data_IF_849843080913
#
_entry.id   IF_849843080913
#
_cell.length_a   1.000
_cell.length_b   1.000
_cell.length_c   1.000
_cell.angle_alpha   90.00
_cell.angle_beta   90.00
_cell.angle_gamma   90.00
#
_symmetry.space_group_name_H-M   'P 1'
#
loop_
_entity.id
_entity.type
_entity.pdbx_description
1 polymer ?
#
# COMPACT_ATOMS: atom_id res chain seq x y z
N UNK A 1 -4.23 -14.49 4.14
CA UNK A 1 -5.22 -14.81 3.74
C UNK A 1 -6.20 -13.82 4.56
N UNK A 2 -6.94 -12.64 3.76
CA UNK A 2 -7.61 -11.63 4.28
C UNK A 2 -9.42 -11.91 4.74
N UNK A 3 -9.76 -12.77 3.24
CA UNK A 3 -11.31 -13.65 3.85
C UNK A 3 -10.83 -15.06 3.08
N UNK A 4 -12.51 -15.65 2.77
CA UNK A 4 -12.46 -16.65 2.02
C UNK A 4 -12.33 -16.68 0.94
N UNK A 5 -12.78 -15.33 0.13
CA UNK A 5 -12.24 -15.04 -1.44
C UNK A 5 -11.31 -14.17 -2.06
N UNK A 6 -10.51 -13.87 -0.74
CA UNK A 6 -9.01 -13.31 -0.88
C UNK A 6 -7.70 -13.28 -0.05
N UNK A 7 -7.08 -13.31 -0.68
CA UNK A 7 -5.48 -13.53 -0.40
C UNK A 7 -4.65 -12.71 -0.70
N UNK A 8 -3.17 -12.99 -0.09
CA UNK A 8 -2.18 -12.19 -0.63
C UNK A 8 -1.01 -12.97 -0.45
N UNK A 9 0.01 -12.43 -1.57
CA UNK A 9 1.43 -13.52 -1.04
C UNK A 9 1.69 -12.15 -1.19
N UNK A 10 2.63 -12.38 -0.25
CA UNK A 10 4.14 -11.31 0.16
C UNK A 10 5.25 -12.02 0.45
N UNK A 11 6.56 -11.93 0.47
CA UNK A 11 7.64 -11.81 1.28
C UNK A 11 8.08 -13.51 0.59
N UNK A 12 7.76 -14.05 -0.58
CA UNK A 12 8.38 -14.76 -1.34
C UNK A 12 9.71 -14.93 -1.65
N UNK A 13 10.15 -15.13 -0.71
CA UNK A 13 11.98 -14.91 -0.86
C UNK A 13 12.57 -16.18 -0.59
N UNK A 14 12.99 -16.98 -1.49
CA UNK A 14 14.10 -18.02 -1.04
C UNK A 14 15.67 -17.61 -0.93
N UNK A 15 16.37 -17.81 0.44
CA UNK A 15 17.84 -17.28 0.59
C UNK A 15 18.74 -17.96 -0.78
N UNK A 16 19.70 -16.98 -0.72
CA UNK A 16 20.63 -17.10 -2.09
C UNK A 16 21.25 -19.14 -2.17
N UNK A 17 21.50 -19.20 -0.89
CA UNK A 17 22.48 -20.31 -0.78
C UNK A 17 21.13 -21.83 -0.84
N UNK A 18 19.49 -21.37 -1.19
CA UNK A 18 18.60 -22.65 -1.51
C UNK A 18 18.10 -22.26 -2.87
N UNK A 19 18.89 -21.36 -3.31
CA UNK A 19 17.34 -20.92 -4.98
C UNK A 19 17.52 -22.39 -6.06
N UNK A 20 19.00 -22.65 -5.98
CA UNK A 20 19.22 -23.88 -6.92
C UNK A 20 19.27 -25.12 -6.04
N UNK A 21 18.59 -25.45 -4.64
CA UNK A 21 19.06 -26.53 -4.11
C UNK A 21 17.78 -27.07 -4.25
N UNK A 22 17.72 -28.21 -4.65
CA UNK A 22 15.91 -28.91 -4.91
C UNK A 22 14.73 -28.14 -5.14
N UNK A 23 14.03 -28.70 -5.23
CA UNK A 23 12.17 -27.67 -5.25
C UNK A 23 11.88 -27.19 -4.18
N UNK A 24 12.57 -26.27 -3.34
CA UNK A 24 12.30 -25.54 -2.22
C UNK A 24 11.55 -23.83 -2.44
N UNK A 25 12.13 -23.47 -3.33
CA UNK A 25 11.15 -22.53 -4.13
C UNK A 25 9.93 -22.80 -4.39
N UNK A 26 9.80 -23.87 -5.38
CA UNK A 26 8.36 -24.53 -6.10
C UNK A 26 7.49 -24.77 -5.04
N UNK A 27 8.16 -25.61 -3.70
CA UNK A 27 7.14 -25.76 -2.65
C UNK A 27 6.76 -25.10 -1.68
N UNK A 28 7.45 -24.19 -1.51
CA UNK A 28 7.06 -22.68 -0.96
C UNK A 28 5.66 -22.38 -1.67
N UNK A 29 5.96 -21.92 -2.86
CA UNK A 29 4.81 -21.48 -3.50
C UNK A 29 3.79 -22.25 -3.77
N UNK A 30 3.76 -23.82 -3.69
CA UNK A 30 2.79 -24.33 -4.09
C UNK A 30 2.21 -24.41 -2.25
N UNK A 31 2.71 -24.56 -1.71
CA UNK A 31 1.68 -24.51 -0.10
C UNK A 31 1.03 -22.72 0.29
N UNK A 32 1.95 -22.13 -0.31
CA UNK A 32 1.25 -20.94 -0.45
C UNK A 32 -0.09 -20.94 -0.82
N UNK A 33 0.00 -21.48 -2.17
CA UNK A 33 -1.10 -21.30 -3.18
C UNK A 33 -2.16 -22.69 -2.85
N UNK A 34 -2.00 -23.36 -1.94
CA UNK A 34 -2.77 -24.75 -1.09
C UNK A 34 -3.24 -23.78 -0.31
N UNK A 35 -2.54 -23.25 0.56
CA UNK A 35 -3.50 -22.28 1.77
C UNK A 35 -4.47 -21.34 0.92
N UNK A 36 -4.31 -20.27 0.13
CA UNK A 36 -4.93 -19.67 -0.11
C UNK A 36 -6.08 -20.17 -1.65
N UNK A 37 -6.42 -21.26 -1.67
CA UNK A 37 -7.10 -22.33 -2.44
C UNK A 37 -8.57 -21.44 -2.63
N UNK A 38 -9.14 -21.56 -3.43
CA UNK A 38 -10.45 -20.90 -3.54
C UNK A 38 -10.76 -19.27 -3.00
N UNK A 39 -9.32 -18.61 -3.03
CA UNK A 39 -9.37 -16.95 -3.21
C UNK A 39 -8.74 -16.66 -4.65
N UNK A 40 -9.40 -15.19 -4.51
CA UNK A 40 -8.63 -14.29 -5.71
C UNK A 40 -7.11 -14.33 -5.15
N UNK A 41 -6.21 -14.40 -5.54
CA UNK A 41 -4.72 -14.60 -4.89
C UNK A 41 -4.06 -13.12 -5.42
N UNK A 42 -3.85 -12.28 -4.81
CA UNK A 42 -2.88 -10.96 -5.23
C UNK A 42 -1.81 -11.14 -4.78
N UNK A 43 -0.36 -10.52 -6.10
CA UNK A 43 0.90 -10.44 -5.36
C UNK A 43 1.06 -9.05 -6.03
N UNK A 44 2.62 -8.47 -5.73
CA UNK A 44 3.30 -7.98 -6.14
C UNK A 44 4.53 -8.23 -6.58
N UNK A 45 4.67 -8.60 -7.70
CA UNK A 45 5.92 -9.48 -8.32
C UNK A 45 7.00 -8.65 -8.88
N UNK A 46 8.29 -8.93 -8.71
CA UNK A 46 9.15 -8.59 -9.36
C UNK A 46 9.27 -8.44 -11.18
N UNK A 47 9.53 -7.44 -11.32
CA UNK A 47 8.96 -7.15 -13.30
C UNK A 47 9.60 -8.18 -14.15
N UNK A 48 10.71 -8.52 -13.20
CA UNK A 48 11.63 -9.84 -14.12
C UNK A 48 10.82 -11.46 -14.08
N UNK A 49 9.81 -11.24 -13.48
CA UNK A 49 9.59 -12.52 -12.98
C UNK A 49 8.21 -13.01 -13.55
N UNK A 50 7.18 -11.92 -14.14
CA UNK A 50 6.09 -11.26 -14.54
C UNK A 50 5.62 -13.00 -15.56
N UNK A 51 6.59 -12.93 -16.38
CA UNK A 51 5.74 -13.93 -17.27
C UNK A 51 6.08 -15.28 -16.69
N UNK A 52 6.41 -15.74 -15.59
CA UNK A 52 6.62 -17.16 -14.28
C UNK A 52 5.71 -17.13 -14.03
N UNK A 53 4.79 -15.62 -13.73
CA UNK A 53 3.39 -15.81 -12.43
C UNK A 53 2.28 -16.16 -13.76
N UNK A 54 2.83 -15.35 -14.67
CA UNK A 54 2.04 -15.85 -16.26
C UNK A 54 1.37 -17.05 -15.88
N UNK A 55 2.38 -17.54 -16.41
CA UNK A 55 2.94 -19.51 -16.50
C UNK A 55 2.18 -20.02 -15.21
N UNK A 56 2.08 -19.75 -14.37
CA UNK A 56 1.15 -20.32 -12.47
C UNK A 56 -0.43 -19.68 -12.70
N UNK A 57 -0.97 -18.59 -13.97
CA UNK A 57 -2.03 -18.30 -14.58
C UNK A 57 -2.45 -16.90 -13.73
N UNK A 58 -1.58 -16.36 -13.57
CA UNK A 58 -1.80 -15.25 -12.96
C UNK A 58 -1.99 -14.03 -13.94
N UNK A 59 -2.77 -13.21 -13.75
CA UNK A 59 -3.27 -12.06 -15.04
C UNK A 59 -2.30 -10.41 -14.46
N UNK A 60 -2.12 -9.90 -15.30
CA UNK A 60 -1.20 -9.00 -14.94
C UNK A 60 -1.89 -7.33 -14.92
N UNK A 61 -2.05 -6.92 -13.94
CA UNK A 61 -2.85 -5.81 -13.81
C UNK A 61 -2.60 -4.27 -13.88
N UNK A 62 -1.29 -4.16 -13.27
CA UNK A 62 -0.75 -2.66 -13.24
C UNK A 62 1.09 -2.97 -12.86
N UNK A 63 1.44 -1.71 -13.00
CA UNK A 63 2.85 -1.75 -11.97
C UNK A 63 2.33 -0.67 -10.61
N UNK A 64 2.84 -1.06 -9.69
CA UNK A 64 3.07 -0.25 -8.23
C UNK A 64 4.29 0.32 -8.48
N UNK A 65 4.56 1.21 -8.24
CA UNK A 65 6.23 2.17 -8.44
C UNK A 65 6.25 2.99 -7.20
N UNK A 66 7.41 2.43 -6.72
CA UNK A 66 8.12 2.96 -5.74
C UNK A 66 8.95 4.21 -5.95
N UNK A 67 8.25 5.43 -5.12
CA UNK A 67 8.91 6.74 -4.71
C UNK A 67 9.69 6.83 -3.86
N UNK A 68 11.22 7.72 -4.03
CA UNK A 68 12.05 8.03 -2.89
C UNK A 68 12.05 9.90 -2.91
N UNK A 69 11.89 10.18 -1.58
CA UNK A 69 12.03 12.07 -1.52
C UNK A 69 12.69 12.23 -0.35
N UNK A 70 13.18 13.18 -0.09
CA UNK A 70 13.64 13.89 1.26
C UNK A 70 13.26 15.53 1.82
N UNK A 71 13.05 15.48 3.08
CA UNK A 71 11.64 16.71 3.38
C UNK A 71 12.08 17.17 4.49
N UNK A 72 13.58 16.92 4.29
CA UNK A 72 14.03 17.23 5.81
C UNK A 72 13.95 18.90 6.85
N UNK A 73 13.58 19.75 5.33
CA UNK A 73 12.84 21.29 5.51
C UNK A 73 11.95 21.22 7.15
N UNK A 74 12.24 21.90 8.16
CA UNK A 74 11.90 22.32 9.40
C UNK A 74 11.01 23.62 9.17
N UNK A 75 9.75 23.55 9.40
CA UNK A 75 8.75 24.45 9.39
C UNK A 75 8.09 25.12 7.87
N UNK A 76 8.21 23.87 7.01
CA UNK A 76 7.86 24.68 5.18
C UNK A 76 5.91 23.68 5.70
N UNK A 77 5.72 22.95 6.55
CA UNK A 77 4.52 22.23 6.32
C UNK A 77 3.94 22.41 7.49
N UNK A 78 2.53 22.65 7.72
CA UNK A 78 1.49 22.32 9.00
C UNK A 78 0.49 21.42 8.60
N UNK A 79 -0.30 20.89 9.63
CA UNK A 79 -1.26 20.12 9.91
C UNK A 79 -2.53 20.93 9.35
N UNK A 80 -3.06 20.71 8.14
CA UNK A 80 -4.29 21.14 7.92
C UNK A 80 -5.59 20.46 8.85
N UNK A 81 -6.35 21.47 9.07
CA UNK A 81 -7.25 21.33 10.19
C UNK A 81 -8.23 20.58 10.15
N UNK A 82 -8.65 19.86 8.87
CA UNK A 82 -9.33 18.39 8.86
C UNK A 82 -9.06 17.49 9.30
N UNK A 83 -7.36 17.45 9.38
CA UNK A 83 -6.69 16.64 9.73
C UNK A 83 -6.98 16.46 11.35
N UNK A 84 -6.77 14.88 11.01
CA UNK A 84 -7.18 13.99 12.68
C UNK A 84 -6.73 13.00 12.62
N UNK A 85 -5.96 12.72 13.82
CA UNK A 85 -5.37 11.20 14.37
C UNK A 85 -6.11 10.19 14.56
N UNK A 86 -5.47 8.58 14.48
CA UNK A 86 -6.43 8.57 14.78
C UNK A 86 -7.41 7.89 16.03
N UNK A 87 -8.61 8.26 15.88
CA UNK A 87 -9.91 7.90 17.24
C UNK A 87 -10.47 6.20 17.43
N UNK A 88 -10.79 5.48 18.05
CA UNK A 88 -11.39 3.95 17.91
C UNK A 88 -12.91 4.44 17.49
N UNK A 89 -13.14 5.38 17.80
CA UNK A 89 -14.95 5.72 17.63
C UNK A 89 -15.01 5.51 15.60
N UNK A 90 -13.60 5.82 15.17
CA UNK A 90 -13.75 6.15 14.09
C UNK A 90 -13.37 5.17 12.97
N UNK A 91 -13.75 3.74 13.71
CA UNK A 91 -12.93 2.59 13.15
C UNK A 91 -13.83 1.73 12.40
N UNK A 92 -14.99 1.92 12.54
CA UNK A 92 -16.30 1.38 11.06
C UNK A 92 -15.76 2.32 10.15
N UNK A 93 -15.86 3.40 10.20
CA UNK A 93 -15.99 4.30 8.87
C UNK A 93 -14.36 4.54 8.34
N UNK A 94 -13.52 4.01 9.14
CA UNK A 94 -11.81 3.72 8.50
C UNK A 94 -12.34 2.37 7.33
N UNK A 95 -12.96 1.11 8.53
CA UNK A 95 -12.98 0.24 7.57
C UNK A 95 -13.88 0.09 6.46
N UNK A 96 -14.75 0.93 6.62
CA UNK A 96 -15.90 0.90 5.11
C UNK A 96 -14.63 1.65 4.11
N UNK A 97 -13.96 3.17 4.43
CA UNK A 97 -13.18 3.42 3.60
C UNK A 97 -12.20 2.59 3.13
N UNK A 98 -11.27 2.23 3.77
CA UNK A 98 -10.07 1.29 3.13
C UNK A 98 -11.08 0.38 2.27
N UNK A 99 -12.05 -0.01 2.45
CA UNK A 99 -12.74 -1.58 1.54
C UNK A 99 -12.98 -0.95 -0.02
N UNK A 100 -12.95 0.39 -0.24
CA UNK A 100 -13.27 1.15 -1.39
C UNK A 100 -11.99 0.75 -1.80
N UNK A 101 -10.69 0.88 -1.63
CA UNK A 101 -9.14 0.79 -1.87
C UNK A 101 -8.91 -0.58 -1.78
N UNK A 102 -9.19 -1.44 -1.44
CA UNK A 102 -8.39 -2.60 -1.16
C UNK A 102 -9.53 -3.96 -1.83
N UNK A 103 -9.46 -5.05 -2.04
CA UNK A 103 -10.50 -5.89 -2.48
C UNK A 103 -10.83 -6.88 -1.75
N UNK A 104 -10.39 -6.67 -0.41
CA UNK A 104 -11.33 -7.64 0.68
C UNK A 104 -11.41 -6.81 2.18
N UNK A 105 -12.34 -7.26 2.85
CA UNK A 105 -12.50 -6.62 4.15
C UNK A 105 -11.26 -7.29 5.12
N UNK A 106 -10.52 -6.50 5.52
CA UNK A 106 -9.71 -7.00 6.08
C UNK A 106 -9.35 -5.95 7.79
N UNK A 107 -10.51 -5.96 8.35
CA UNK A 107 -10.73 -5.56 9.79
C UNK A 107 -9.88 -5.77 10.59
N UNK A 108 -9.14 -7.08 11.14
CA UNK A 108 -8.34 -7.40 11.82
C UNK A 108 -7.05 -7.02 11.60
N UNK A 109 -6.31 -7.01 9.93
CA UNK A 109 -5.18 -6.09 9.91
C UNK A 109 -5.69 -4.82 10.23
N UNK A 110 -6.25 -4.30 9.72
CA UNK A 110 -6.51 -2.45 9.92
C UNK A 110 -6.31 -2.36 11.49
N UNK A 111 -7.00 -3.23 12.27
CA UNK A 111 -7.23 -2.65 13.67
C UNK A 111 -5.50 -3.06 14.16
N UNK A 112 -4.89 -4.09 13.70
CA UNK A 112 -3.54 -4.11 13.96
C UNK A 112 -2.59 -3.42 13.94
N UNK A 113 -2.62 -2.75 12.26
CA UNK A 113 -2.01 -1.59 11.83
C UNK A 113 -2.28 -0.35 12.27
N UNK A 114 -3.12 0.20 12.41
CA UNK A 114 -4.08 1.49 13.28
C UNK A 114 -2.92 1.30 15.42
N UNK A 115 -3.38 -0.01 15.48
CA UNK A 115 -3.02 0.35 16.80
C UNK A 115 -1.42 0.42 16.69
N UNK A 116 -0.37 0.09 16.06
CA UNK A 116 0.89 -0.04 16.14
C UNK A 116 1.56 1.61 16.70
N UNK A 117 1.83 1.41 17.53
CA UNK A 117 2.05 2.55 18.62
C UNK A 117 3.59 3.49 17.35
N UNK A 118 4.52 2.15 16.80
CA UNK A 118 5.20 3.15 16.07
C UNK A 118 4.86 4.21 14.80
N UNK A 119 3.27 3.89 14.11
CA UNK A 119 3.21 4.25 13.13
C UNK A 119 2.06 5.73 13.40
N UNK A 120 2.69 6.72 12.71
CA UNK A 120 1.76 8.01 12.61
C UNK A 120 0.27 7.97 11.68
N UNK A 121 -0.41 8.11 11.80
CA UNK A 121 -1.76 7.88 11.21
C UNK A 121 -2.55 9.00 10.85
N UNK A 122 -3.14 9.81 9.98
CA UNK A 122 -3.74 11.10 10.36
C UNK A 122 -5.27 10.42 9.08
N UNK A 123 -6.06 11.41 9.76
CA UNK A 123 -7.49 11.03 8.38
C UNK A 123 -7.83 12.67 8.17
N UNK A 124 -8.12 12.41 7.17
CA UNK A 124 -9.10 13.87 6.65
C UNK A 124 -10.80 13.53 6.86
N UNK A 125 -11.38 14.46 7.41
CA UNK A 125 -12.31 14.21 7.79
C UNK A 125 -13.21 15.82 7.06
N UNK A 126 -14.55 15.53 6.53
CA UNK A 126 -15.40 16.73 5.70
C UNK A 126 -15.86 17.36 7.17
N UNK A 127 -16.47 18.83 6.79
CA UNK A 127 -17.03 19.49 7.52
C UNK A 127 -18.68 18.49 8.27
N UNK A 128 -18.98 17.35 7.27
CA UNK A 128 -19.95 16.64 7.93
C UNK A 128 -19.43 15.58 9.40
N UNK A 129 -17.61 15.48 9.41
CA UNK A 129 -17.19 14.14 10.08
C UNK A 129 -17.02 12.71 9.26
N UNK A 130 -17.51 12.54 7.97
CA UNK A 130 -17.10 11.90 6.87
C UNK A 130 -15.77 11.83 6.60
N UNK A 131 -15.16 10.62 6.37
CA UNK A 131 -14.39 10.27 6.27
C UNK A 131 -13.74 10.04 4.41
N UNK A 132 -12.73 11.37 4.21
CA UNK A 132 -12.93 11.31 2.79
C UNK A 132 -11.08 11.28 2.45
N UNK A 133 -10.42 10.80 3.23
CA UNK A 133 -9.14 10.45 3.58
C UNK A 133 -8.34 9.52 4.34
N UNK A 134 -7.41 8.69 4.15
CA UNK A 134 -6.36 8.17 4.86
C UNK A 134 -5.00 7.69 4.87
N UNK A 135 -3.97 8.39 5.37
CA UNK A 135 -2.61 8.06 5.78
C UNK A 135 -2.18 7.93 6.68
N UNK A 136 -0.87 6.60 6.63
CA UNK A 136 -0.09 6.10 7.71
C UNK A 136 1.29 6.56 7.05
N UNK A 137 2.49 6.44 8.01
CA UNK A 137 3.26 6.88 8.09
C UNK A 137 4.51 6.10 8.85
N UNK A 138 4.99 4.91 8.51
CA UNK A 138 5.84 4.30 9.55
C UNK A 138 7.36 4.44 9.19
N UNK A 139 8.20 3.89 10.68
CA UNK A 139 9.29 3.82 9.78
C UNK A 139 10.18 2.78 9.73
N UNK A 140 11.06 3.06 8.66
CA UNK A 140 11.64 1.69 8.55
C UNK A 140 12.95 1.31 8.66
N UNK A 141 13.69 0.10 8.32
CA UNK A 141 15.40 -0.14 7.93
C UNK A 141 16.10 1.53 7.93
N UNK A 142 15.66 1.97 6.55
CA UNK A 142 15.89 3.08 5.90
C UNK A 142 15.11 4.26 5.88
N UNK A 143 14.95 5.38 6.70
CA UNK A 143 14.02 6.82 6.42
C UNK A 143 12.52 5.85 6.92
N UNK A 144 11.58 6.63 5.92
CA UNK A 144 10.19 5.74 6.62
C UNK A 144 9.19 6.15 5.16
N UNK A 145 8.71 4.97 5.65
CA UNK A 145 7.59 4.56 4.59
C UNK A 145 6.18 4.74 4.73
N UNK A 146 5.03 5.71 3.88
CA UNK A 146 3.93 5.69 3.74
C UNK A 146 3.15 4.86 3.27
N UNK A 147 2.38 4.23 3.70
CA UNK A 147 1.37 3.70 3.20
C UNK A 147 0.65 2.84 4.18
N UNK A 148 -0.87 3.18 4.05
CA UNK A 148 -1.74 3.22 2.79
C UNK A 148 -1.47 4.55 2.93
N UNK A 149 -2.04 5.48 1.77
CA UNK A 149 -2.27 7.03 1.22
C UNK A 149 -3.55 6.91 0.45
N UNK A 150 -4.99 7.16 0.96
CA UNK A 150 -5.70 6.77 -0.35
C UNK A 150 -6.65 8.22 0.62
N UNK A 151 -7.42 8.47 -0.69
CA UNK A 151 -8.11 9.90 -0.66
C UNK A 151 -8.97 10.51 -1.79
N UNK A 152 -10.32 10.96 -1.55
CA UNK A 152 -11.11 11.05 -2.40
C UNK A 152 -10.68 12.27 -3.68
N UNK A 153 -9.73 13.17 -3.58
CA UNK A 153 -8.98 13.53 -4.03
C UNK A 153 -7.39 14.30 -3.88
N UNK A 154 -7.20 15.09 -5.15
CA UNK A 154 -5.53 15.35 -5.02
C UNK A 154 -5.71 16.34 -4.02
N UNK A 155 -6.31 17.15 -3.37
CA UNK A 155 -5.78 17.85 -2.21
C UNK A 155 -6.34 17.19 -0.82
N UNK A 156 -6.98 16.32 -0.87
CA UNK A 156 -6.91 15.90 0.58
C UNK A 156 -5.53 15.30 0.65
N UNK A 157 -4.95 14.18 -0.59
CA UNK A 157 -3.99 13.12 -0.37
C UNK A 157 -2.69 14.31 -0.55
N UNK A 158 -2.68 15.47 -1.10
CA UNK A 158 -1.42 16.56 -0.62
C UNK A 158 -1.20 16.73 0.81
N UNK A 159 -2.56 17.02 1.53
CA UNK A 159 -2.90 17.67 2.72
C UNK A 159 -2.38 16.12 3.79
N UNK A 160 -2.19 15.29 3.83
CA UNK A 160 -2.17 13.80 4.16
C UNK A 160 -1.29 13.28 3.75
N UNK A 161 -0.37 13.96 2.86
CA UNK A 161 1.07 13.67 2.84
C UNK A 161 1.91 14.59 3.31
N UNK A 162 1.60 15.58 3.47
CA UNK A 162 2.79 16.62 3.48
C UNK A 162 2.20 16.53 5.23
N UNK A 163 1.06 16.25 5.84
CA UNK A 163 0.53 16.33 7.65
C UNK A 163 2.11 15.34 7.51
N UNK A 164 1.57 13.65 6.90
CA UNK A 164 2.53 12.59 7.42
C UNK A 164 4.19 12.80 7.58
N UNK A 165 4.74 13.67 6.72
CA UNK A 165 6.15 14.11 6.17
C UNK A 165 6.76 15.10 7.07
N UNK A 166 5.89 15.96 8.22
CA UNK A 166 6.59 16.47 9.04
C UNK A 166 7.33 15.99 10.18
N UNK A 167 8.40 16.64 10.44
CA UNK A 167 9.45 16.47 11.02
C UNK A 167 10.37 14.61 11.47
N UNK A 168 9.78 14.34 9.59
CA UNK A 168 10.34 13.40 9.15
C UNK A 168 12.25 13.50 8.98
N UNK A 169 13.22 12.99 9.27
CA UNK A 169 14.49 12.59 8.88
C UNK A 169 14.42 11.65 8.25
N UNK A 170 15.75 11.74 7.14
CA UNK A 170 15.78 10.88 5.99
C UNK A 170 14.44 10.30 5.28
N UNK A 171 15.08 9.51 4.04
CA UNK A 171 13.94 9.30 2.78
C UNK A 171 12.74 8.45 3.60
N UNK A 172 11.85 9.47 2.72
CA UNK A 172 10.06 9.18 2.55
C UNK A 172 10.09 8.05 0.81
N UNK A 173 9.59 6.84 1.36
CA UNK A 173 8.72 6.09 0.40
C UNK A 173 7.63 6.21 0.24
N UNK A 174 7.22 6.10 -0.59
CA UNK A 174 5.63 6.15 -1.07
C UNK A 174 5.48 4.99 -2.70
N UNK A 175 4.63 3.64 -2.32
CA UNK A 175 4.62 3.07 -3.32
C UNK A 175 3.36 3.05 -4.39
N UNK A 176 3.16 3.59 -5.75
CA UNK A 176 2.17 4.48 -6.27
C UNK A 176 1.11 3.33 -7.23
N UNK A 177 0.23 3.05 -7.33
CA UNK A 177 -0.38 2.68 -8.96
C UNK A 177 -0.02 3.32 -10.06
N UNK A 178 1.01 3.04 -11.04
CA UNK A 178 0.14 3.69 -12.13
C UNK A 178 -0.49 4.19 -12.85
N UNK A 179 -1.78 3.25 -12.56
CA UNK A 179 -2.99 3.85 -13.33
C UNK A 179 -3.48 4.75 -12.52
N UNK A 180 -3.28 5.68 -11.20
CA UNK A 180 -3.42 6.93 -10.78
C UNK A 180 -2.74 8.23 -11.00
N UNK A 181 -2.99 8.84 -12.09
CA UNK A 181 -2.45 10.25 -12.68
C UNK A 181 -2.21 11.11 -11.61
N UNK A 182 -2.96 11.31 -10.62
CA UNK A 182 -2.98 12.21 -9.66
C UNK A 182 -1.88 11.75 -8.46
N UNK A 183 -1.65 10.34 -8.19
CA UNK A 183 -0.34 9.85 -7.67
C UNK A 183 0.77 10.07 -8.33
N UNK A 184 0.63 9.88 -9.70
CA UNK A 184 1.60 10.74 -10.56
C UNK A 184 2.47 12.07 -9.82
N UNK A 185 1.50 12.86 -10.59
CA UNK A 185 1.18 13.80 -10.57
C UNK A 185 1.46 14.25 -8.84
N UNK A 186 1.51 13.65 -7.76
CA UNK A 186 1.86 14.10 -6.55
C UNK A 186 3.39 14.36 -5.91
N UNK A 187 4.05 12.46 -6.65
CA UNK A 187 5.60 12.37 -6.27
C UNK A 187 6.10 13.24 -7.50
N UNK A 188 5.94 14.09 -8.72
CA UNK A 188 5.87 14.85 -9.01
C UNK A 188 6.32 16.26 -8.98
N UNK A 189 5.16 16.34 -8.71
CA UNK A 189 5.11 18.17 -7.53
C UNK A 189 6.09 18.03 -6.30
N UNK A 190 6.12 17.22 -5.43
CA UNK A 190 7.42 16.86 -4.47
C UNK A 190 9.22 16.01 -4.93
N UNK A 191 9.13 15.87 -6.71
CA UNK A 191 10.01 16.16 -6.70
C UNK A 191 10.88 14.43 -6.39
N UNK A 192 10.03 13.50 -5.87
CA UNK A 192 10.27 12.33 -5.46
C UNK A 192 10.82 11.35 -6.81
N UNK A 193 11.90 10.51 -7.13
CA UNK A 193 12.64 9.91 -7.70
C UNK A 193 12.36 8.08 -7.59
N UNK A 194 11.76 7.66 -9.02
CA UNK A 194 11.10 6.43 -8.76
C UNK A 194 12.61 5.64 -8.61
N UNK A 195 12.66 4.46 -7.61
CA UNK A 195 13.36 3.57 -7.28
C UNK A 195 13.40 1.94 -7.25
N UNK A 196 12.01 1.80 -7.38
CA UNK A 196 12.05 0.00 -7.65
C UNK A 196 10.51 0.48 -8.01
N UNK A 197 10.05 -0.94 -9.10
CA UNK A 197 8.33 -1.22 -9.51
C UNK A 197 8.08 -2.70 -9.17
N UNK A 198 7.19 -3.09 -9.26
CA UNK A 198 6.47 -4.29 -9.30
C UNK A 198 5.41 -4.32 -10.25
N UNK A 199 5.09 -5.60 -10.46
CA UNK A 199 3.91 -6.27 -11.06
C UNK A 199 2.97 -6.71 -10.77
N UNK A 200 1.65 -5.70 -10.18
CA UNK A 200 0.47 -6.33 -9.53
C UNK A 200 0.15 -6.69 -10.11
N UNK A 201 -0.53 -8.19 -9.90
CA UNK A 201 -0.82 -9.45 -10.51
C UNK A 201 -2.37 -9.91 -9.67
N UNK A 202 -3.23 -11.11 -10.04
CA UNK A 202 -4.47 -11.31 -9.45
C UNK A 202 -4.83 -13.31 -10.57
N UNK A 203 -4.80 -13.84 -9.38
CA UNK A 203 -5.08 -15.37 -9.78
C UNK A 203 -6.20 -15.47 -10.68
N UNK A 204 -7.16 -14.89 -10.45
CA UNK A 204 -8.56 -14.93 -10.80
C UNK A 204 -9.08 -13.62 -11.37
N UNK A 205 -9.64 -12.77 -10.82
CA UNK A 205 -10.09 -11.70 -11.92
C UNK A 205 -9.00 -10.05 -11.24
N UNK A 206 -9.27 -8.85 -11.87
CA UNK A 206 -8.60 -7.73 -11.34
C UNK A 206 -9.57 -7.22 -10.82
N UNK A 207 -9.73 -7.09 -9.75
CA UNK A 207 -10.57 -6.34 -8.28
C UNK A 207 -11.01 -4.95 -9.33
N UNK A 208 -12.16 -4.42 -9.06
CA UNK A 208 -13.17 -3.10 -9.55
C UNK A 208 -12.58 -2.92 -8.11
N UNK A 209 -11.66 -1.94 -8.25
CA UNK A 209 -11.53 -0.68 -6.80
C UNK A 209 -11.64 0.68 -7.82
N UNK A 210 -11.46 1.72 -6.56
CA UNK A 210 -11.31 3.01 -7.09
C UNK A 210 -10.17 3.41 -7.39
N UNK A 211 -9.75 2.77 -8.11
CA UNK A 211 -7.60 3.58 -8.44
C UNK A 211 -7.74 4.81 -8.17
N UNK A 212 -8.38 5.62 -8.36
CA UNK A 212 -8.01 7.43 -8.62
C UNK A 212 -8.20 7.65 -7.06
N UNK A 213 -8.71 6.74 -5.80
CA UNK A 213 -8.40 7.23 -4.84
C UNK A 213 -7.41 6.00 -4.16
N UNK A 214 -6.44 5.86 -4.71
CA UNK A 214 -5.07 4.87 -4.11
C UNK A 214 -3.69 6.12 -4.32
N UNK A 215 -3.55 6.33 -3.79
CA UNK A 215 -2.61 7.79 -3.75
C UNK A 215 -1.19 7.06 -3.17
N UNK A 216 -1.23 5.74 -2.84
CA UNK A 216 -0.12 4.90 -2.11
C UNK A 216 -0.95 3.59 -1.58
N UNK A 217 -0.23 2.28 -2.38
CA UNK A 217 -0.83 1.16 -1.54
C UNK A 217 -0.12 1.11 0.09
N UNK A 218 -0.81 0.39 0.47
CA UNK A 218 -0.35 -0.51 1.74
C UNK A 218 1.31 -0.71 2.42
N UNK A 219 1.58 -1.70 1.36
CA UNK A 219 3.15 -2.08 0.99
C UNK A 219 2.87 -3.15 0.10
N UNK A 220 4.25 -3.20 -0.96
CA UNK A 220 4.45 -4.20 -1.81
C UNK A 220 3.86 -6.44 -1.70
N UNK A 221 4.20 -6.12 0.10
CA UNK A 221 3.99 -7.27 0.45
C UNK A 221 2.48 -7.92 0.87
N UNK A 222 1.99 -6.77 1.07
CA UNK A 222 0.20 -6.85 1.70
C UNK A 222 -0.66 -6.09 0.70
N UNK A 223 -0.32 -5.97 -0.31
CA UNK A 223 -1.55 -5.15 -1.31
C UNK A 223 -2.37 -3.90 -0.81
#
# INVERSE_FOLDING_TARGET
KYSNDFGFIGFYIVKPEFRNYGNIAYMLGRHALEYLNGCNIGLDGVLERVENYKKLGFKYSHKNIRFKGFFDKKGEYSIDKNISSFNKEDCKEIIAYDRLCFPSKRTTFLKNWLNKGTNTQYFYKSSSGAIEGMGMIRQCFNGNKIGPLFADNFDIAEKLFLSLIIGRKGPVYLDIPETNENALMLVEKYNMKQCFATARMYSESIPKLKNKRIYGITTFELG
#
